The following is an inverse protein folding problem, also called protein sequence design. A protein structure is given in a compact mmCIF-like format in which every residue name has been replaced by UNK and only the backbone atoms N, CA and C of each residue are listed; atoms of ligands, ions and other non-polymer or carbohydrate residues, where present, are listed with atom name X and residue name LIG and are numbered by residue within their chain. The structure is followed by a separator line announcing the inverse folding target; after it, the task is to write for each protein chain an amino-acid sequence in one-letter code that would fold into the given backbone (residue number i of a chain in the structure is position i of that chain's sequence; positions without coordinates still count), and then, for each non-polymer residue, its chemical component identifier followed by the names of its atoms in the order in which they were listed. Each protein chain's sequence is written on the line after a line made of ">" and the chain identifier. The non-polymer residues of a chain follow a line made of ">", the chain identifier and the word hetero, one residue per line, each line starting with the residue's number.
data_IF_736716333281
#
_entry.id   IF_736716333281
#
_cell.length_a   1.000
_cell.length_b   1.000
_cell.length_c   1.000
_cell.angle_alpha   90.00
_cell.angle_beta   90.00
_cell.angle_gamma   90.00
#
_symmetry.space_group_name_H-M   'P 1'
#
loop_
_entity.id
_entity.type
_entity.pdbx_description
1 polymer ?
#
# COMPACT_ATOMS: atom_id res chain seq x y z
N UNK A 1 -60.42 -30.29 10.01
CA UNK A 1 -59.63 -29.86 10.16
C UNK A 1 -58.56 -29.41 10.46
N UNK A 2 -57.66 -29.15 10.46
CA UNK A 2 -57.11 -28.86 10.01
C UNK A 2 -55.80 -29.01 9.82
N UNK A 3 -55.28 -28.83 9.18
CA UNK A 3 -54.35 -29.05 8.98
C UNK A 3 -53.03 -28.35 9.19
N UNK A 4 -52.57 -28.14 9.00
CA UNK A 4 -51.68 -27.74 8.67
C UNK A 4 -50.11 -27.88 8.30
N UNK A 5 -50.05 -27.64 8.50
CA UNK A 5 -48.84 -27.47 7.57
C UNK A 5 -47.98 -26.71 7.60
N UNK A 6 -47.49 -26.40 7.85
CA UNK A 6 -46.29 -26.28 7.59
C UNK A 6 -45.52 -26.17 6.89
N UNK A 7 -44.57 -26.19 6.34
CA UNK A 7 -43.17 -26.25 5.91
C UNK A 7 -42.28 -25.16 5.85
N UNK A 8 -41.67 -25.42 6.63
CA UNK A 8 -40.92 -24.37 6.68
C UNK A 8 -40.02 -24.95 5.88
N UNK A 9 -39.78 -25.06 4.74
CA UNK A 9 -38.65 -24.83 4.29
C UNK A 9 -37.56 -23.89 4.67
N UNK A 10 -36.90 -23.63 5.63
CA UNK A 10 -35.71 -22.85 5.58
C UNK A 10 -34.61 -23.20 4.86
N UNK A 11 -34.89 -22.62 4.30
CA UNK A 11 -33.54 -22.51 3.62
C UNK A 11 -32.99 -21.73 3.39
N UNK A 12 -31.97 -21.84 4.16
CA UNK A 12 -30.76 -21.12 4.32
C UNK A 12 -29.53 -21.52 3.63
N UNK A 13 -29.89 -20.68 2.89
CA UNK A 13 -28.75 -20.79 2.16
C UNK A 13 -27.39 -19.87 2.64
N UNK A 14 -26.73 -20.36 2.77
CA UNK A 14 -25.67 -19.83 3.68
C UNK A 14 -25.58 -19.31 2.10
N UNK A 15 -25.64 -18.29 1.84
CA UNK A 15 -24.61 -17.94 1.13
C UNK A 15 -23.06 -18.29 1.45
N UNK A 16 -22.76 -19.06 0.67
CA UNK A 16 -21.23 -19.33 0.81
C UNK A 16 -20.59 -17.39 -0.23
N UNK A 17 -20.41 -16.96 0.60
CA UNK A 17 -19.29 -16.04 0.57
C UNK A 17 -18.19 -16.92 0.39
N UNK A 18 -18.17 -17.03 -1.11
CA UNK A 18 -16.21 -17.73 -1.05
C UNK A 18 -15.76 -16.31 -0.74
N UNK A 19 -15.01 -16.09 0.45
CA UNK A 19 -14.51 -15.21 0.73
C UNK A 19 -13.00 -15.70 0.18
N UNK A 20 -13.01 -14.28 -0.88
CA UNK A 20 -12.37 -14.23 -1.93
C UNK A 20 -10.50 -14.23 -1.14
N UNK A 21 -10.12 -15.64 -1.26
CA UNK A 21 -9.08 -16.29 -0.03
C UNK A 21 -8.46 -15.26 -0.74
N UNK A 22 -8.12 -14.09 0.31
CA UNK A 22 -6.95 -13.44 0.05
C UNK A 22 -5.90 -14.27 0.54
N UNK A 23 -5.07 -14.35 -1.19
CA UNK A 23 -3.72 -15.02 -1.02
C UNK A 23 -2.82 -14.87 0.35
N UNK A 24 -2.53 -16.00 0.81
CA UNK A 24 -1.20 -15.61 2.14
C UNK A 24 -0.24 -14.51 1.77
N UNK A 25 -0.64 -13.39 2.54
CA UNK A 25 0.31 -11.98 2.39
C UNK A 25 1.79 -12.87 2.72
N UNK A 26 2.37 -13.16 1.21
CA UNK A 26 3.50 -13.38 1.05
C UNK A 26 4.19 -12.50 2.29
N UNK A 27 5.19 -12.64 2.45
CA UNK A 27 5.65 -11.87 3.52
C UNK A 27 6.71 -10.67 2.67
N UNK A 28 6.22 -10.21 1.46
CA UNK A 28 6.30 -8.83 0.74
C UNK A 28 5.40 -7.68 1.19
N UNK A 29 4.49 -8.02 2.31
CA UNK A 29 3.68 -6.62 2.71
C UNK A 29 2.37 -6.05 1.76
N UNK A 30 1.73 -5.43 2.06
CA UNK A 30 0.81 -4.89 1.82
C UNK A 30 1.00 -3.45 1.42
N UNK A 31 0.59 -3.50 0.25
CA UNK A 31 0.85 -2.15 -0.49
C UNK A 31 0.11 -0.95 0.31
N UNK A 32 0.14 0.72 0.12
CA UNK A 32 -0.37 1.86 0.59
C UNK A 32 -1.95 1.49 0.10
N UNK A 33 -2.45 2.06 0.32
CA UNK A 33 -4.14 2.19 0.32
C UNK A 33 -4.50 3.85 0.07
N UNK A 34 -5.60 3.90 -0.91
CA UNK A 34 -5.81 4.93 -0.78
C UNK A 34 -6.53 5.36 0.44
N UNK A 35 -6.04 6.56 1.35
CA UNK A 35 -6.32 6.89 2.45
C UNK A 35 -7.64 7.57 2.64
N UNK A 36 -8.43 7.26 3.63
CA UNK A 36 -9.65 8.34 3.77
C UNK A 36 -8.92 9.78 4.81
N UNK A 37 -7.53 10.02 4.87
CA UNK A 37 -7.10 10.90 5.34
C UNK A 37 -6.23 11.86 4.70
N UNK A 38 -6.29 13.22 5.62
CA UNK A 38 -5.26 14.08 4.56
C UNK A 38 -3.70 13.55 4.62
N UNK A 39 -3.02 14.15 4.22
CA UNK A 39 -1.13 13.85 4.41
C UNK A 39 -0.74 14.61 5.84
N UNK A 40 -1.37 15.59 6.17
CA UNK A 40 -1.42 15.90 7.52
C UNK A 40 -1.72 14.86 9.02
N UNK A 41 -2.71 14.40 8.46
CA UNK A 41 -3.45 13.20 9.51
C UNK A 41 -2.11 12.09 9.23
N UNK A 42 -1.94 11.55 8.18
CA UNK A 42 -1.21 10.68 7.78
C UNK A 42 -0.43 10.82 9.01
N UNK A 43 0.64 11.82 8.69
CA UNK A 43 1.88 12.46 9.29
C UNK A 43 1.87 11.94 10.58
N UNK A 44 0.88 12.44 10.94
CA UNK A 44 0.48 12.84 12.83
C UNK A 44 0.15 11.26 13.15
N UNK A 45 -0.57 10.41 12.26
CA UNK A 45 -0.39 8.85 12.84
C UNK A 45 1.04 8.65 12.88
N UNK A 46 1.39 8.34 11.43
CA UNK A 46 3.33 8.13 11.67
C UNK A 46 4.18 8.26 12.52
N UNK A 47 4.02 9.85 13.11
CA UNK A 47 4.75 9.85 14.09
C UNK A 47 4.05 9.71 15.97
N UNK A 48 2.78 9.09 15.78
CA UNK A 48 2.23 8.22 16.69
C UNK A 48 2.18 6.76 16.76
N UNK A 49 2.83 6.09 15.44
CA UNK A 49 2.69 4.41 15.22
C UNK A 49 3.49 4.06 15.94
N UNK A 50 2.89 2.82 16.37
CA UNK A 50 4.00 1.99 17.55
C UNK A 50 5.09 1.08 16.95
N UNK A 51 5.20 0.91 15.96
CA UNK A 51 6.30 0.21 15.25
C UNK A 51 7.22 1.47 14.04
N UNK A 52 8.26 1.29 13.75
CA UNK A 52 8.73 2.04 12.82
C UNK A 52 8.23 0.87 11.62
N UNK A 53 7.76 0.50 11.17
CA UNK A 53 6.93 0.02 10.14
C UNK A 53 5.66 0.57 9.38
N UNK A 54 5.05 0.51 10.87
CA UNK A 54 3.65 1.09 10.76
C UNK A 54 3.90 3.12 10.19
N UNK A 55 4.63 3.47 10.96
CA UNK A 55 5.34 4.99 10.33
C UNK A 55 5.86 4.73 9.46
N UNK A 56 6.56 4.23 8.81
CA UNK A 56 7.31 4.19 7.48
C UNK A 56 5.80 4.19 6.39
N UNK A 57 5.04 2.79 6.97
CA UNK A 57 3.88 2.90 6.09
C UNK A 57 3.03 3.68 5.42
N UNK A 58 2.77 4.73 6.40
CA UNK A 58 1.79 5.75 7.03
C UNK A 58 2.24 7.12 5.68
N UNK A 59 3.96 7.23 6.08
CA UNK A 59 4.07 8.13 5.55
C UNK A 59 4.62 8.14 4.15
N UNK A 60 4.39 6.70 3.94
CA UNK A 60 4.69 6.30 2.05
C UNK A 60 3.51 6.25 1.71
N UNK A 61 2.50 6.28 2.43
CA UNK A 61 1.09 6.60 2.09
C UNK A 61 0.59 8.46 1.71
N UNK A 62 1.37 9.23 2.99
CA UNK A 62 1.16 10.61 2.62
C UNK A 62 2.31 11.02 1.38
N UNK A 63 3.30 10.20 1.31
CA UNK A 63 4.14 10.88 0.12
C UNK A 63 3.47 11.05 -1.24
N UNK A 64 2.52 9.38 -1.36
CA UNK A 64 1.62 8.70 -2.60
C UNK A 64 1.04 9.91 -2.55
N UNK A 65 -0.31 10.23 -1.80
CA UNK A 65 -1.21 11.03 -1.68
C UNK A 65 -0.66 12.46 -2.23
N UNK A 66 0.99 13.16 -1.64
CA UNK A 66 1.41 14.28 -1.94
C UNK A 66 1.75 14.38 -3.77
N UNK A 67 1.50 13.33 -4.24
CA UNK A 67 2.64 13.06 -5.55
C UNK A 67 1.08 12.71 -6.72
N UNK A 68 0.66 12.16 -6.22
CA UNK A 68 -1.59 12.04 -6.58
C UNK A 68 -1.83 13.71 -6.78
N UNK A 69 -1.59 14.45 -5.73
CA UNK A 69 -1.99 16.13 -5.65
C UNK A 69 -1.54 16.80 -6.21
N UNK A 70 -0.02 16.37 -6.92
CA UNK A 70 1.16 17.46 -7.88
C UNK A 70 1.97 18.03 -7.06
N UNK A 71 1.78 17.85 -5.60
CA UNK A 71 2.97 18.22 -4.91
C UNK A 71 4.06 17.70 -4.92
N UNK A 72 5.23 17.72 -5.64
CA UNK A 72 5.91 17.28 -5.93
C UNK A 72 7.02 17.46 -5.50
N UNK A 73 7.52 18.74 -4.19
CA UNK A 73 8.06 18.84 -3.42
C UNK A 73 7.65 17.94 -1.63
N UNK A 74 6.50 18.23 -1.51
CA UNK A 74 6.04 17.60 -0.60
C UNK A 74 6.56 16.08 -0.40
N UNK A 75 5.86 15.83 -1.55
CA UNK A 75 6.25 14.03 -1.82
C UNK A 75 7.52 13.56 -1.61
N UNK A 76 9.03 14.63 -2.25
CA UNK A 76 9.60 14.02 -2.38
C UNK A 76 10.78 14.24 -0.52
N UNK A 77 9.78 15.30 0.31
CA UNK A 77 10.07 15.49 1.56
C UNK A 77 9.70 14.19 2.16
N UNK A 78 8.41 13.91 2.17
CA UNK A 78 8.14 12.79 2.86
C UNK A 78 8.64 11.98 2.77
N UNK A 79 8.89 11.45 1.54
CA UNK A 79 9.70 9.98 0.91
C UNK A 79 11.18 9.90 1.33
N UNK A 80 11.72 11.35 1.39
CA UNK A 80 13.65 11.26 1.99
C UNK A 80 13.52 10.83 3.87
N UNK A 81 12.42 10.72 4.03
CA UNK A 81 12.51 10.88 5.55
C UNK A 81 11.74 9.25 6.14
N UNK A 82 11.68 8.61 5.09
CA UNK A 82 11.35 7.11 5.23
C UNK A 82 12.56 6.35 5.40
N UNK A 83 12.51 5.88 6.16
CA UNK A 83 13.80 4.62 6.70
C UNK A 83 13.05 3.02 5.65
N UNK A 84 14.03 2.90 4.52
CA UNK A 84 13.81 1.76 3.74
C UNK A 84 13.81 0.49 4.25
N UNK A 85 14.39 0.55 4.91
CA UNK A 85 14.55 -0.75 5.95
C UNK A 85 13.70 -1.23 6.86
N UNK A 86 12.66 0.08 7.17
CA UNK A 86 11.52 -0.49 8.08
C UNK A 86 10.80 -1.13 7.12
N UNK A 87 10.27 -0.84 5.86
CA UNK A 87 9.69 -1.61 5.08
C UNK A 87 9.76 -2.76 5.00
N UNK A 88 8.53 -3.65 3.90
CA UNK A 88 8.50 -4.74 3.68
C UNK A 88 8.99 -4.70 1.95
N UNK A 89 9.41 -5.47 1.47
CA UNK A 89 9.69 -5.64 -0.05
C UNK A 89 9.19 -5.14 -1.18
N UNK A 90 7.48 -5.55 -0.90
CA UNK A 90 6.57 -5.03 -1.39
C UNK A 90 6.77 -3.26 -1.91
N UNK A 91 6.95 -2.80 0.31
CA UNK A 91 6.67 -1.48 0.13
C UNK A 91 8.04 -1.01 -0.32
N UNK A 92 8.69 -1.78 -0.40
CA UNK A 92 9.91 -0.99 -0.48
C UNK A 92 10.44 -0.67 -2.13
N UNK A 93 9.79 -1.70 -2.88
CA UNK A 93 9.58 -1.43 -4.14
C UNK A 93 8.86 -0.79 -4.88
N UNK A 94 7.31 0.00 -3.87
CA UNK A 94 6.88 1.13 -4.34
C UNK A 94 7.30 2.38 -3.61
N UNK A 95 8.02 2.28 -2.76
CA UNK A 95 9.07 3.35 -2.91
C UNK A 95 10.18 3.95 -3.38
N UNK A 96 10.55 2.52 -3.93
CA UNK A 96 11.59 3.21 -4.91
C UNK A 96 10.84 3.42 -6.60
N UNK A 97 9.67 3.00 -6.69
CA UNK A 97 9.32 3.59 -8.10
C UNK A 97 8.70 4.91 -7.86
N UNK A 98 8.22 4.87 -6.84
CA UNK A 98 7.33 6.27 -6.17
C UNK A 98 8.67 7.51 -6.52
N UNK A 99 9.98 7.39 -6.06
CA UNK A 99 11.23 8.24 -5.67
C UNK A 99 11.49 8.17 -7.59
N UNK A 100 11.79 7.28 -8.10
CA UNK A 100 11.96 7.32 -9.35
C UNK A 100 10.93 8.19 -10.46
N UNK A 101 9.50 8.10 -10.42
CA UNK A 101 8.86 8.62 -10.66
C UNK A 101 8.70 10.40 -10.08
N UNK A 102 8.99 10.64 -9.05
CA UNK A 102 9.32 11.83 -8.54
C UNK A 102 10.62 12.76 -8.97
N UNK A 103 11.41 11.71 -9.77
CA UNK A 103 12.92 12.27 -9.57
C UNK A 103 12.46 12.85 -11.08
N UNK A 104 12.24 11.82 -11.92
CA UNK A 104 11.81 11.86 -13.07
C UNK A 104 10.10 13.40 -13.45
N UNK A 105 9.51 13.30 -13.02
CA UNK A 105 8.56 14.80 -12.83
C UNK A 105 9.70 16.04 -12.36
N UNK A 106 10.52 15.49 -11.98
CA UNK A 106 11.68 16.70 -11.55
C UNK A 106 12.63 16.91 -12.34
N UNK A 107 12.53 16.41 -13.57
CA UNK A 107 13.75 16.27 -14.65
C UNK A 107 15.02 15.59 -13.70
N UNK A 108 14.93 14.82 -13.10
CA UNK A 108 16.40 14.48 -12.49
C UNK A 108 16.50 12.72 -12.85
N UNK A 109 16.69 12.49 -14.31
CA UNK A 109 17.05 11.17 -14.72
C UNK A 109 17.79 10.00 -13.95
N UNK A 110 19.35 10.73 -13.66
CA UNK A 110 20.46 10.19 -12.37
C UNK A 110 19.70 9.76 -10.82
N UNK A 111 18.92 10.78 -10.78
CA UNK A 111 18.12 10.41 -9.06
C UNK A 111 17.23 9.27 -9.35
N UNK A 112 16.27 9.17 -10.35
CA UNK A 112 15.36 7.65 -11.03
C UNK A 112 16.25 6.75 -10.98
N UNK A 113 17.09 6.47 -11.74
CA UNK A 113 18.06 5.42 -11.89
C UNK A 113 18.58 5.17 -10.74
N UNK A 114 18.86 5.84 -9.82
CA UNK A 114 19.09 5.95 -8.31
C UNK A 114 18.85 5.26 -7.52
N UNK A 115 17.49 5.47 -7.82
CA UNK A 115 16.14 4.77 -6.73
C UNK A 115 15.40 3.51 -7.33
N UNK A 116 15.82 3.31 -8.95
CA UNK A 116 15.80 1.87 -9.50
C UNK A 116 16.53 1.26 -9.59
N UNK A 117 17.84 1.42 -8.79
CA UNK A 117 18.66 0.19 -8.32
C UNK A 117 18.51 -0.28 -7.26
N UNK A 118 17.53 0.20 -6.19
CA UNK A 118 17.79 -0.23 -4.87
C UNK A 118 17.33 -2.17 -4.74
N UNK A 119 17.90 -2.59 -3.62
CA UNK A 119 18.00 -4.00 -3.91
C UNK A 119 16.51 -4.43 -3.96
N UNK A 120 15.93 -4.00 -3.67
CA UNK A 120 14.47 -4.69 -3.39
C UNK A 120 13.88 -4.85 -4.85
N UNK A 121 14.17 -3.53 -5.59
CA UNK A 121 13.89 -4.37 -7.30
C UNK A 121 13.97 -5.16 -8.14
N UNK A 122 15.19 -5.89 -7.73
CA UNK A 122 15.59 -7.39 -7.79
C UNK A 122 13.82 -8.70 -7.45
N UNK A 123 13.08 -8.34 -6.89
CA UNK A 123 11.98 -8.94 -6.50
C UNK A 123 10.99 -8.51 -6.67
N UNK A 124 11.01 -7.78 -7.56
CA UNK A 124 9.88 -7.37 -8.44
C UNK A 124 9.19 -8.40 -8.95
N UNK A 125 10.03 -9.49 -9.66
CA UNK A 125 8.98 -10.82 -10.26
C UNK A 125 8.19 -11.06 -9.20
N UNK A 126 8.79 -11.31 -7.79
CA UNK A 126 7.67 -12.24 -6.78
C UNK A 126 6.37 -11.42 -6.47
N UNK A 127 6.17 -10.21 -6.70
CA UNK A 127 4.93 -9.88 -6.92
C UNK A 127 3.51 -10.12 -7.74
N UNK A 128 2.86 -9.72 -7.47
CA UNK A 128 1.36 -10.59 -8.23
C UNK A 128 1.62 -9.29 -9.51
N UNK A 129 0.63 -9.79 -10.82
CA UNK A 129 1.22 -9.20 -11.53
C UNK A 129 0.56 -7.34 -11.74
N UNK A 130 -0.58 -7.95 -10.96
CA UNK A 130 -1.04 -6.32 -10.81
C UNK A 130 -0.58 -5.91 -10.29
N UNK A 131 0.65 -6.37 -9.51
CA UNK A 131 1.81 -5.02 -8.53
C UNK A 131 3.09 -4.74 -9.29
N UNK A 132 3.28 -5.30 -10.34
CA UNK A 132 4.08 -5.18 -11.47
C UNK A 132 3.94 -4.06 -12.15
#
# INVERSE_FOLDING_TARGET
>A
MIARLRPLSALCLAGLLAACASTPSSNLGELPRTPQASIEQLLQQAGAASTPEEGALLRLSAADQAYQQKNLGQATRILDEIALDSLKPAQQIFASTLAAELAMARNKPKSALKALAHPSMERLGELPVEQQ
#
